data_IF_622915339521
#
_entry.id   IF_622915339521
#
_cell.length_a   1.000
_cell.length_b   1.000
_cell.length_c   1.000
_cell.angle_alpha   90.00
_cell.angle_beta   90.00
_cell.angle_gamma   90.00
#
_symmetry.space_group_name_H-M   'P 1'
#
loop_
_entity.id
_entity.type
_entity.pdbx_description
1 polymer ?
#
# COMPACT_ATOMS: atom_id res chain seq x y z
N UNK A 1 11.25 -12.42 5.00
CA UNK A 1 10.94 -11.30 5.88
C UNK A 1 11.75 -9.81 5.47
N UNK A 2 10.47 -9.15 4.38
CA UNK A 2 11.04 -7.79 4.37
C UNK A 2 11.77 -6.46 5.86
N UNK A 3 10.93 -7.32 6.93
CA UNK A 3 11.74 -6.30 7.86
C UNK A 3 13.20 -7.16 8.03
N UNK A 4 13.26 -8.31 7.89
CA UNK A 4 14.89 -8.73 8.07
C UNK A 4 15.56 -8.52 6.80
N UNK A 5 15.59 -8.07 6.10
CA UNK A 5 16.04 -8.03 4.80
C UNK A 5 16.45 -6.32 4.63
N UNK A 6 15.58 -5.55 5.18
CA UNK A 6 15.97 -3.74 5.50
C UNK A 6 14.70 -3.42 6.28
N UNK A 7 15.25 -3.75 7.43
CA UNK A 7 14.86 -2.88 8.89
C UNK A 7 14.22 -1.68 8.80
N UNK A 8 15.19 -0.73 7.94
CA UNK A 8 15.24 0.56 8.11
C UNK A 8 14.02 1.28 6.81
N UNK A 9 13.96 0.38 6.14
CA UNK A 9 12.58 0.44 5.39
C UNK A 9 11.33 -0.14 5.85
N UNK A 10 11.33 -1.16 6.03
CA UNK A 10 10.03 -1.85 6.56
C UNK A 10 9.96 -2.16 8.02
N UNK A 11 9.60 -1.21 8.75
CA UNK A 11 8.85 -1.38 10.19
C UNK A 11 7.78 -1.80 10.40
N UNK A 12 8.20 -2.95 11.52
CA UNK A 12 6.87 -3.53 12.26
C UNK A 12 6.70 -2.55 13.43
N UNK A 13 5.87 -2.18 14.24
CA UNK A 13 5.60 -1.57 14.99
C UNK A 13 4.72 -1.98 15.91
N UNK A 14 4.64 -2.42 17.10
CA UNK A 14 4.14 -3.15 18.04
C UNK A 14 2.31 -3.04 18.11
N UNK A 15 2.23 -2.04 17.71
CA UNK A 15 0.80 -2.10 18.08
C UNK A 15 -0.13 -2.60 16.96
N UNK A 16 0.44 -3.37 15.45
CA UNK A 16 -0.11 -3.87 14.54
C UNK A 16 0.85 -5.71 14.89
N UNK A 17 1.52 -5.67 15.83
CA UNK A 17 1.93 -7.33 16.17
C UNK A 17 0.73 -8.93 15.48
N UNK A 18 -0.49 -8.26 16.38
CA UNK A 18 -1.76 -9.27 16.03
C UNK A 18 -2.15 -8.87 14.41
N UNK A 19 -1.49 -7.91 13.68
CA UNK A 19 -1.64 -7.93 11.99
C UNK A 19 -0.96 -8.32 11.28
N UNK A 20 -1.45 -8.69 10.30
CA UNK A 20 0.14 -8.74 9.14
C UNK A 20 -0.23 -7.62 8.81
N UNK A 21 0.70 -6.55 8.76
CA UNK A 21 0.81 -5.26 8.41
C UNK A 21 2.38 -5.06 9.12
N UNK A 22 2.89 -4.44 7.80
CA UNK A 22 4.15 -3.67 8.00
C UNK A 22 4.32 -2.23 7.78
N UNK A 23 4.64 -1.03 8.47
CA UNK A 23 4.63 -0.22 8.12
C UNK A 23 6.20 0.05 6.68
N UNK A 24 6.39 1.04 5.66
CA UNK A 24 7.38 1.50 5.33
C UNK A 24 7.77 2.55 5.53
N UNK A 25 8.60 3.17 5.50
CA UNK A 25 9.85 4.25 5.86
C UNK A 25 9.38 5.34 4.56
N UNK A 26 8.49 6.53 4.92
CA UNK A 26 7.92 7.61 4.29
C UNK A 26 8.80 8.01 2.77
N UNK A 27 10.21 8.11 3.80
CA UNK A 27 11.83 9.10 3.09
C UNK A 27 12.29 7.37 2.09
N UNK A 28 11.73 6.29 2.36
CA UNK A 28 12.57 5.18 1.56
C UNK A 28 11.82 4.33 0.57
N UNK A 29 10.91 4.44 0.60
CA UNK A 29 9.84 4.29 -1.24
C UNK A 29 9.74 4.76 -2.07
N UNK A 30 10.26 4.00 -3.31
CA UNK A 30 9.97 4.42 -4.68
C UNK A 30 8.39 5.18 -4.96
N UNK A 31 8.11 6.38 -5.22
CA UNK A 31 6.88 7.51 -5.32
C UNK A 31 6.23 6.67 -6.24
N UNK A 32 6.75 6.38 -7.48
CA UNK A 32 5.67 5.52 -8.69
C UNK A 32 5.02 4.10 -8.11
N UNK A 33 6.45 3.58 -7.70
CA UNK A 33 5.81 2.15 -7.02
C UNK A 33 4.50 2.05 -5.62
N UNK A 34 4.89 3.30 -5.05
CA UNK A 34 3.67 3.93 -3.63
C UNK A 34 2.50 3.86 -4.65
N UNK A 35 2.21 5.07 -5.08
CA UNK A 35 1.22 5.30 -5.93
C UNK A 35 0.78 4.37 -6.75
N UNK A 36 1.30 3.85 -7.36
CA UNK A 36 0.72 2.49 -8.38
C UNK A 36 -0.08 1.35 -7.43
N UNK A 37 0.60 0.84 -5.95
CA UNK A 37 0.52 0.46 -5.00
C UNK A 37 -1.01 0.60 -4.38
N UNK A 38 -0.62 2.09 -3.82
CA UNK A 38 -1.84 2.24 -3.44
C UNK A 38 -2.96 2.28 -4.25
N UNK A 39 -2.85 3.06 -5.62
CA UNK A 39 -4.49 2.59 -6.40
C UNK A 39 -4.73 1.34 -6.64
N UNK A 40 -4.10 0.54 -6.69
CA UNK A 40 -4.50 -0.66 -6.51
C UNK A 40 -5.07 -1.26 -5.27
N UNK A 41 -4.34 -1.24 -4.01
CA UNK A 41 -5.02 -1.17 -3.02
C UNK A 41 -6.38 -0.70 -3.09
N UNK A 42 -6.55 1.14 -3.13
CA UNK A 42 -7.75 1.17 -3.31
C UNK A 42 -8.98 0.85 -4.62
N UNK A 43 -8.92 0.48 -5.79
CA UNK A 43 -9.35 -0.31 -6.20
C UNK A 43 -9.53 -1.35 -6.00
N UNK A 44 -9.13 -2.24 -5.45
CA UNK A 44 -9.38 -3.67 -4.56
C UNK A 44 -10.54 -3.50 -3.68
N UNK A 45 -10.61 -2.06 -2.77
CA UNK A 45 -10.94 -2.05 -1.72
C UNK A 45 -12.40 -1.20 -1.87
N UNK A 46 -12.69 -0.22 -3.13
CA UNK A 46 -13.58 0.25 -3.36
C UNK A 46 -14.95 -0.13 -4.05
N UNK A 47 -16.25 0.55 -3.59
CA UNK A 47 -17.36 -0.01 -4.00
C UNK A 47 -17.25 0.49 -5.80
N UNK A 48 -18.03 -1.14 -6.35
CA UNK A 48 -18.46 -1.33 -7.73
C UNK A 48 -18.73 0.09 -8.15
N UNK A 49 -20.18 0.85 -8.04
CA UNK A 49 -20.48 2.15 -8.29
C UNK A 49 -19.57 3.05 -9.05
N UNK A 50 -18.48 2.67 -7.90
CA UNK A 50 -17.36 3.99 -8.21
C UNK A 50 -16.39 3.48 -8.94
N UNK A 51 -16.02 2.41 -8.80
CA UNK A 51 -14.93 1.84 -9.69
C UNK A 51 -15.82 1.76 -11.49
N UNK A 52 -17.08 1.76 -11.77
CA UNK A 52 -17.33 1.66 -13.26
C UNK A 52 -17.26 3.32 -13.45
N UNK A 53 -17.24 4.07 -12.78
CA UNK A 53 -17.17 5.67 -13.42
C UNK A 53 -15.82 5.60 -13.46
N UNK A 54 -14.78 5.81 -12.39
CA UNK A 54 -13.35 5.75 -12.46
C UNK A 54 -12.67 5.12 -13.60
N UNK A 55 -12.88 3.94 -13.91
CA UNK A 55 -12.16 3.22 -14.83
C UNK A 55 -12.78 3.56 -16.50
N UNK A 56 -13.81 4.40 -16.35
CA UNK A 56 -14.31 4.36 -17.58
C UNK A 56 -13.62 6.19 -17.92
N UNK A 57 -12.96 6.93 -16.80
CA UNK A 57 -12.22 7.84 -17.33
C UNK A 57 -10.68 8.04 -17.35
N UNK A 58 -10.33 6.63 -16.78
CA UNK A 58 -8.79 6.83 -15.84
C UNK A 58 -8.40 5.50 -16.60
N UNK A 59 -9.04 4.36 -17.40
CA UNK A 59 -8.42 3.52 -18.09
C UNK A 59 -7.59 3.79 -19.47
#
# INVERSE_FOLDING_TARGET
MLSAADPDTFIHHKHYEAHNLILIAVNRFDKGWAEARWRSTWHAAAPKRFLKDWDATKG
#
